data_IF_566339954822
#
_entry.id   IF_566339954822
#
_cell.length_a   1.000
_cell.length_b   1.000
_cell.length_c   1.000
_cell.angle_alpha   90.00
_cell.angle_beta   90.00
_cell.angle_gamma   90.00
#
_symmetry.space_group_name_H-M   'P 1'
#
loop_
_entity.id
_entity.type
_entity.pdbx_description
1 polymer ?
2 polymer ?
3 non-polymer ?
4 water ?
#
# COMPACT_ATOMS: atom_id res chain seq x y z
N UNK A 5 -12.27 5.86 -25.71
CA UNK A 5 -12.22 4.43 -25.40
C UNK A 5 -12.91 4.07 -24.08
N UNK A 6 -13.57 2.93 -24.04
CA UNK A 6 -14.29 2.50 -22.85
C UNK A 6 -13.33 2.16 -21.73
N UNK A 7 -13.88 2.01 -20.53
CA UNK A 7 -13.11 1.64 -19.33
C UNK A 7 -13.79 0.45 -18.66
N UNK A 8 -13.05 -0.59 -18.27
CA UNK A 8 -13.70 -1.76 -17.64
C UNK A 8 -14.49 -1.36 -16.40
N UNK A 9 -15.61 -2.07 -16.21
CA UNK A 9 -16.52 -1.75 -15.12
C UNK A 9 -15.86 -1.94 -13.76
N UNK A 10 -14.99 -2.95 -13.63
CA UNK A 10 -14.32 -3.17 -12.36
C UNK A 10 -13.46 -1.97 -11.96
N UNK A 11 -12.80 -1.33 -12.93
CA UNK A 11 -12.00 -0.13 -12.62
C UNK A 11 -12.89 1.03 -12.22
N UNK A 12 -14.01 1.23 -12.91
CA UNK A 12 -14.88 2.36 -12.63
C UNK A 12 -15.46 2.27 -11.22
N UNK A 13 -15.75 1.04 -10.77
CA UNK A 13 -16.20 0.87 -9.39
C UNK A 13 -15.07 1.11 -8.41
N UNK A 14 -13.87 0.59 -8.71
CA UNK A 14 -12.74 0.83 -7.84
C UNK A 14 -12.41 2.32 -7.75
N UNK A 15 -12.63 3.07 -8.83
CA UNK A 15 -12.44 4.52 -8.75
C UNK A 15 -13.40 5.16 -7.74
N UNK A 16 -14.67 4.77 -7.76
CA UNK A 16 -15.63 5.38 -6.85
C UNK A 16 -15.47 4.90 -5.40
N UNK A 17 -14.81 3.77 -5.18
CA UNK A 17 -14.53 3.31 -3.83
C UNK A 17 -13.28 3.94 -3.24
N UNK A 18 -12.58 4.79 -3.99
CA UNK A 18 -11.33 5.37 -3.53
C UNK A 18 -11.61 6.56 -2.63
N UNK A 19 -11.06 6.60 -1.41
CA UNK A 19 -11.23 7.79 -0.58
C UNK A 19 -10.35 8.92 -1.11
N UNK A 20 -10.90 10.13 -1.07
CA UNK A 20 -10.15 11.29 -1.52
C UNK A 20 -9.03 11.61 -0.54
N UNK A 21 -7.88 12.03 -1.08
CA UNK A 21 -6.67 12.20 -0.29
C UNK A 21 -6.77 13.28 0.77
N UNK A 22 -7.77 14.15 0.70
CA UNK A 22 -7.84 15.22 1.70
C UNK A 22 -8.44 14.73 3.01
N UNK A 23 -9.53 13.95 2.94
CA UNK A 23 -10.14 13.46 4.16
C UNK A 23 -9.29 12.37 4.82
N UNK A 24 -8.50 11.64 4.02
CA UNK A 24 -7.57 10.71 4.66
C UNK A 24 -6.40 11.48 5.29
N UNK A 25 -5.95 12.57 4.66
CA UNK A 25 -4.87 13.37 5.25
C UNK A 25 -5.34 14.03 6.54
N UNK A 26 -6.57 14.53 6.58
CA UNK A 26 -7.08 15.19 7.77
C UNK A 26 -7.27 14.19 8.90
N UNK A 27 -7.89 13.05 8.61
CA UNK A 27 -8.07 12.02 9.64
C UNK A 27 -6.73 11.60 10.24
N UNK A 28 -5.72 11.39 9.40
CA UNK A 28 -4.40 10.96 9.90
C UNK A 28 -3.72 12.09 10.64
N UNK A 29 -3.74 13.30 10.07
CA UNK A 29 -3.17 14.46 10.77
C UNK A 29 -3.88 14.70 12.09
N UNK A 30 -5.20 14.49 12.13
CA UNK A 30 -5.95 14.69 13.37
C UNK A 30 -5.62 13.65 14.43
N UNK A 31 -5.36 12.41 14.01
CA UNK A 31 -5.01 11.36 14.97
C UNK A 31 -3.58 11.51 15.49
N UNK A 32 -2.74 12.26 14.78
CA UNK A 32 -1.37 12.49 15.24
C UNK A 32 -1.31 13.60 16.30
N UNK A 33 -2.37 14.40 16.46
CA UNK A 33 -2.43 15.38 17.54
C UNK A 33 -2.79 14.75 18.88
N UNK A 34 -3.36 13.54 18.88
CA UNK A 34 -3.72 12.88 20.14
C UNK A 34 -2.47 12.56 20.95
N UNK A 35 -2.51 12.88 22.22
CA UNK A 35 -1.43 12.70 23.17
C UNK A 35 -0.97 11.30 23.35
N UNK A 36 0.26 11.10 23.78
CA UNK A 36 0.75 9.76 24.02
C UNK A 36 1.92 9.70 24.96
N UNK A 37 2.36 8.50 25.35
CA UNK A 37 3.48 8.34 26.30
C UNK A 37 4.88 8.60 25.74
N UNK A 38 5.71 9.41 26.42
CA UNK A 38 7.04 9.74 25.94
C UNK A 38 8.06 8.76 26.47
N UNK A 39 9.33 8.95 26.13
CA UNK A 39 10.40 8.11 26.65
C UNK A 39 11.54 9.05 27.01
N UNK A 43 13.47 9.84 20.53
CA UNK A 43 13.01 10.73 19.46
C UNK A 43 11.48 10.82 19.36
N UNK A 44 10.96 12.05 19.33
CA UNK A 44 9.52 12.25 19.21
C UNK A 44 9.03 12.24 17.77
N UNK A 45 9.91 12.44 16.79
CA UNK A 45 9.48 12.35 15.41
C UNK A 45 9.44 10.92 14.92
N UNK A 46 10.33 10.07 15.43
CA UNK A 46 10.25 8.65 15.11
C UNK A 46 8.94 8.06 15.61
N UNK A 47 8.50 8.48 16.78
CA UNK A 47 7.20 8.02 17.27
C UNK A 47 6.06 8.53 16.42
N UNK A 48 6.17 9.77 15.94
CA UNK A 48 5.11 10.31 15.08
C UNK A 48 5.08 9.61 13.71
N UNK A 49 6.25 9.26 13.15
CA UNK A 49 6.26 8.60 11.84
C UNK A 49 5.69 7.18 11.91
N UNK A 50 6.01 6.43 12.96
CA UNK A 50 5.41 5.11 13.17
C UNK A 50 3.89 5.21 13.25
N UNK A 51 3.39 6.20 13.98
CA UNK A 51 1.93 6.33 14.10
C UNK A 51 1.31 6.72 12.78
N UNK A 52 1.99 7.58 12.01
CA UNK A 52 1.50 7.99 10.70
C UNK A 52 1.37 6.78 9.78
N UNK A 53 2.44 5.99 9.65
CA UNK A 53 2.39 4.74 8.90
C UNK A 53 1.25 3.86 9.39
N UNK A 54 1.10 3.72 10.71
CA UNK A 54 0.01 2.93 11.28
C UNK A 54 -1.34 3.42 10.76
N UNK A 55 -1.61 4.71 10.91
CA UNK A 55 -2.88 5.25 10.45
C UNK A 55 -3.05 5.07 8.95
N UNK A 56 -1.95 5.07 8.19
CA UNK A 56 -2.05 4.74 6.77
C UNK A 56 -2.61 3.34 6.59
N UNK A 57 -2.13 2.39 7.39
CA UNK A 57 -2.60 1.01 7.25
C UNK A 57 -4.05 0.85 7.71
N UNK A 58 -4.51 1.72 8.62
CA UNK A 58 -5.88 1.63 9.06
C UNK A 58 -6.83 2.05 7.94
N UNK A 59 -6.47 3.12 7.21
CA UNK A 59 -7.37 3.57 6.16
C UNK A 59 -7.27 2.67 4.94
N UNK A 60 -6.18 1.91 4.84
CA UNK A 60 -6.07 0.85 3.83
C UNK A 60 -7.01 -0.30 4.18
N UNK A 61 -7.04 -0.71 5.45
CA UNK A 61 -8.03 -1.71 5.88
C UNK A 61 -9.44 -1.21 5.59
N UNK A 62 -9.70 0.06 5.93
CA UNK A 62 -11.00 0.66 5.65
C UNK A 62 -11.33 0.64 4.17
N UNK A 63 -10.32 0.78 3.30
CA UNK A 63 -10.56 0.66 1.87
C UNK A 63 -10.87 -0.78 1.46
N UNK A 64 -10.09 -1.74 1.99
CA UNK A 64 -10.35 -3.15 1.69
C UNK A 64 -11.73 -3.57 2.15
N UNK A 65 -12.20 -3.04 3.29
CA UNK A 65 -13.51 -3.38 3.81
C UNK A 65 -14.62 -2.98 2.83
N UNK A 66 -14.44 -1.89 2.09
CA UNK A 66 -15.50 -1.40 1.21
C UNK A 66 -15.47 -2.01 -0.18
N UNK A 67 -14.34 -2.61 -0.60
CA UNK A 67 -14.21 -3.15 -1.94
C UNK A 67 -15.24 -4.26 -2.20
N UNK A 68 -15.43 -4.59 -3.48
CA UNK A 68 -16.60 -5.38 -3.86
C UNK A 68 -16.44 -6.84 -3.44
N UNK A 69 -15.35 -7.49 -3.83
CA UNK A 69 -15.21 -8.91 -3.51
C UNK A 69 -14.76 -9.09 -2.07
N UNK A 70 -13.97 -8.17 -1.54
CA UNK A 70 -13.48 -8.31 -0.17
C UNK A 70 -14.61 -8.23 0.85
N UNK A 71 -15.58 -7.36 0.62
CA UNK A 71 -16.66 -7.20 1.59
C UNK A 71 -17.46 -8.48 1.69
N UNK A 72 -17.74 -9.07 0.53
CA UNK A 72 -18.50 -10.32 0.45
C UNK A 72 -17.56 -11.50 0.70
N UNK A 73 -16.84 -11.44 1.81
CA UNK A 73 -15.94 -12.51 2.18
C UNK A 73 -16.04 -12.63 3.65
N UNK A 74 -15.90 -13.86 4.17
CA UNK A 74 -15.95 -14.10 5.60
C UNK A 74 -14.64 -13.63 6.24
N UNK A 75 -14.68 -13.40 7.55
CA UNK A 75 -13.53 -12.89 8.27
C UNK A 75 -12.23 -13.72 8.24
N UNK A 76 -12.31 -15.05 8.12
CA UNK A 76 -11.05 -15.79 8.18
C UNK A 76 -10.22 -15.52 6.92
N UNK A 77 -10.90 -15.51 5.79
CA UNK A 77 -10.32 -15.16 4.54
C UNK A 77 -9.94 -13.71 4.45
N UNK A 78 -10.72 -12.82 5.03
CA UNK A 78 -10.33 -11.43 4.98
C UNK A 78 -9.01 -11.24 5.69
N UNK A 79 -8.86 -11.84 6.84
CA UNK A 79 -7.65 -11.68 7.55
C UNK A 79 -6.47 -12.22 6.83
N UNK A 80 -6.61 -13.38 6.23
CA UNK A 80 -5.49 -13.97 5.54
C UNK A 80 -4.98 -13.17 4.37
N UNK A 81 -5.88 -12.50 3.66
CA UNK A 81 -5.48 -11.71 2.55
C UNK A 81 -4.66 -10.54 3.01
N UNK A 82 -5.18 -9.80 3.95
CA UNK A 82 -4.52 -8.61 4.46
C UNK A 82 -3.18 -8.94 5.10
N UNK A 83 -3.13 -10.05 5.85
CA UNK A 83 -1.86 -10.46 6.44
C UNK A 83 -0.82 -10.76 5.37
N UNK A 84 -1.27 -11.19 4.20
CA UNK A 84 -0.33 -11.49 3.13
C UNK A 84 0.13 -10.25 2.38
N UNK A 85 -0.71 -9.21 2.25
CA UNK A 85 -0.42 -8.10 1.36
C UNK A 85 -0.25 -6.75 2.07
N UNK A 86 -0.27 -6.71 3.41
CA UNK A 86 -0.28 -5.43 4.13
C UNK A 86 0.90 -4.54 3.77
N UNK A 87 2.12 -5.08 3.82
CA UNK A 87 3.24 -4.19 3.54
C UNK A 87 3.28 -3.80 2.06
N UNK A 88 2.85 -4.70 1.18
CA UNK A 88 2.80 -4.40 -0.25
C UNK A 88 1.78 -3.32 -0.53
N UNK A 89 0.64 -3.35 0.16
CA UNK A 89 -0.31 -2.25 0.01
C UNK A 89 0.23 -0.95 0.60
N UNK A 90 1.05 -1.01 1.66
CA UNK A 90 1.65 0.20 2.20
C UNK A 90 2.72 0.74 1.25
N UNK A 91 3.58 -0.14 0.73
CA UNK A 91 4.60 0.33 -0.21
C UNK A 91 3.93 0.95 -1.43
N UNK A 92 2.94 0.26 -1.99
CA UNK A 92 2.29 0.78 -3.19
C UNK A 92 1.65 2.14 -2.92
N UNK A 93 1.06 2.32 -1.74
CA UNK A 93 0.49 3.61 -1.40
C UNK A 93 1.55 4.70 -1.39
N UNK A 94 2.73 4.42 -0.81
CA UNK A 94 3.83 5.36 -0.81
C UNK A 94 4.29 5.68 -2.23
N UNK A 95 4.43 4.63 -3.06
CA UNK A 95 4.93 4.77 -4.43
C UNK A 95 4.01 5.68 -5.24
N UNK A 96 2.71 5.36 -5.24
CA UNK A 96 1.76 6.17 -6.00
C UNK A 96 1.70 7.60 -5.47
N UNK A 97 1.92 7.80 -4.18
CA UNK A 97 2.01 9.15 -3.67
C UNK A 97 3.16 9.88 -4.36
N UNK A 98 4.32 9.22 -4.47
CA UNK A 98 5.46 9.82 -5.14
C UNK A 98 5.20 10.04 -6.63
N UNK A 99 4.43 9.17 -7.27
CA UNK A 99 4.11 9.39 -8.69
C UNK A 99 3.32 10.69 -8.84
N UNK A 100 2.26 10.86 -8.03
CA UNK A 100 1.51 12.13 -7.99
C UNK A 100 2.38 13.32 -7.57
N UNK A 101 3.44 13.10 -6.79
CA UNK A 101 4.35 14.14 -6.32
C UNK A 101 5.57 14.16 -7.25
N UNK A 102 5.48 14.91 -8.33
CA UNK A 102 6.49 14.76 -9.36
C UNK A 102 7.79 15.46 -9.09
N UNK A 103 8.38 15.21 -7.91
CA UNK A 103 9.60 15.89 -7.47
C UNK A 103 10.62 14.85 -7.03
N UNK A 104 11.66 14.68 -7.83
CA UNK A 104 12.65 13.64 -7.57
C UNK A 104 13.58 14.00 -6.41
N UNK A 105 13.59 15.24 -5.97
CA UNK A 105 14.48 15.65 -4.89
C UNK A 105 13.97 15.42 -3.49
N UNK A 106 12.71 15.01 -3.33
CA UNK A 106 12.15 14.83 -2.01
C UNK A 106 11.06 13.76 -2.07
N UNK A 107 10.69 13.25 -0.89
CA UNK A 107 9.58 12.31 -0.77
C UNK A 107 8.42 12.99 -0.07
N UNK A 108 7.22 12.67 -0.52
CA UNK A 108 6.00 13.23 0.03
C UNK A 108 5.40 12.25 1.03
N UNK A 109 5.01 12.75 2.20
CA UNK A 109 4.36 11.93 3.22
C UNK A 109 2.85 12.13 3.17
N UNK A 110 2.13 11.17 3.75
CA UNK A 110 0.67 11.20 3.69
C UNK A 110 0.15 12.44 4.41
N UNK A 111 0.90 12.95 5.37
CA UNK A 111 0.51 14.17 6.06
C UNK A 111 0.75 15.40 5.22
N UNK A 112 1.36 15.26 4.05
CA UNK A 112 1.66 16.38 3.19
C UNK A 112 3.03 16.99 3.40
N UNK A 113 3.74 16.61 4.46
CA UNK A 113 5.07 17.17 4.64
C UNK A 113 6.07 16.49 3.70
N UNK A 114 6.94 17.30 3.13
CA UNK A 114 8.00 16.86 2.25
C UNK A 114 9.27 16.66 3.06
N UNK A 115 9.98 15.58 2.78
CA UNK A 115 11.31 15.32 3.30
C UNK A 115 12.27 15.25 2.12
N UNK A 116 13.34 16.04 2.16
CA UNK A 116 14.32 16.04 1.09
C UNK A 116 15.13 14.75 1.12
N UNK A 117 15.54 14.30 -0.06
CA UNK A 117 16.41 13.13 -0.13
C UNK A 117 17.75 13.38 0.55
N UNK A 118 18.32 14.59 0.39
CA UNK A 118 19.53 14.90 1.14
C UNK A 118 19.32 14.65 2.64
N UNK A 119 18.12 14.94 3.15
CA UNK A 119 17.90 14.67 4.57
C UNK A 119 17.94 13.17 4.86
N UNK A 120 17.32 12.36 4.01
CA UNK A 120 17.41 10.92 4.20
C UNK A 120 18.86 10.46 4.13
N UNK A 121 19.63 11.01 3.19
CA UNK A 121 20.96 10.49 2.91
C UNK A 121 21.95 10.73 4.05
N UNK A 122 21.72 11.75 4.88
CA UNK A 122 22.65 12.04 5.96
C UNK A 122 22.09 11.72 7.33
N UNK A 123 20.79 11.49 7.45
CA UNK A 123 20.17 11.26 8.74
C UNK A 123 19.59 9.87 8.90
N UNK A 124 19.52 9.08 7.84
CA UNK A 124 18.96 7.74 7.92
C UNK A 124 20.09 6.72 7.84
N UNK A 125 19.81 5.53 8.35
CA UNK A 125 20.74 4.44 8.21
C UNK A 125 20.74 3.88 6.80
N UNK A 126 21.74 3.03 6.53
CA UNK A 126 21.86 2.46 5.20
C UNK A 126 20.59 1.74 4.77
N UNK A 127 19.96 0.96 5.67
CA UNK A 127 18.79 0.18 5.29
C UNK A 127 17.65 1.09 4.82
N UNK A 128 17.32 2.12 5.62
CA UNK A 128 16.26 3.03 5.23
C UNK A 128 16.62 3.77 3.94
N UNK A 129 17.86 4.26 3.87
CA UNK A 129 18.30 5.03 2.70
C UNK A 129 18.27 4.16 1.45
N UNK A 130 18.85 2.96 1.52
CA UNK A 130 18.68 2.00 0.44
C UNK A 130 17.21 1.83 0.08
N UNK A 131 16.38 1.59 1.09
CA UNK A 131 14.97 1.28 0.84
C UNK A 131 14.29 2.44 0.11
N UNK A 132 14.61 3.68 0.49
CA UNK A 132 14.02 4.87 -0.12
C UNK A 132 14.50 5.03 -1.56
N UNK A 133 15.80 4.99 -1.76
CA UNK A 133 16.35 5.08 -3.12
C UNK A 133 15.77 4.00 -4.03
N UNK A 134 15.67 2.76 -3.54
CA UNK A 134 15.10 1.71 -4.38
C UNK A 134 13.66 2.05 -4.72
N UNK A 135 12.88 2.50 -3.73
CA UNK A 135 11.50 2.88 -4.00
C UNK A 135 11.43 4.00 -5.04
N UNK A 136 12.31 5.01 -4.91
CA UNK A 136 12.31 6.11 -5.87
C UNK A 136 12.63 5.64 -7.30
N UNK A 137 13.43 4.58 -7.41
CA UNK A 137 13.75 4.01 -8.71
C UNK A 137 12.46 3.49 -9.35
N UNK A 138 11.65 2.81 -8.55
CA UNK A 138 10.37 2.28 -9.03
C UNK A 138 9.40 3.42 -9.35
N UNK A 139 9.44 4.50 -8.57
CA UNK A 139 8.66 5.69 -8.89
C UNK A 139 9.02 6.20 -10.27
N UNK A 140 10.31 6.26 -10.59
CA UNK A 140 10.73 6.74 -11.89
C UNK A 140 10.23 5.84 -13.01
N UNK A 141 10.24 4.52 -12.80
CA UNK A 141 9.79 3.63 -13.85
C UNK A 141 8.28 3.77 -14.08
N UNK A 142 7.52 3.95 -12.99
CA UNK A 142 6.07 4.10 -13.12
C UNK A 142 5.72 5.42 -13.81
N UNK A 143 6.48 6.49 -13.56
CA UNK A 143 6.27 7.75 -14.29
C UNK A 143 6.59 7.58 -15.78
N UNK A 144 7.67 6.86 -16.09
CA UNK A 144 8.01 6.58 -17.49
C UNK A 144 6.95 5.72 -18.16
N UNK A 145 6.34 4.79 -17.42
CA UNK A 145 5.29 3.97 -18.00
C UNK A 145 3.96 4.71 -18.04
N UNK A 146 3.94 5.96 -17.56
CA UNK A 146 2.75 6.80 -17.56
C UNK A 146 1.61 6.16 -16.78
N UNK A 147 1.93 5.64 -15.58
CA UNK A 147 0.89 5.13 -14.69
C UNK A 147 -0.17 6.20 -14.40
N UNK A 148 -1.42 5.89 -14.70
CA UNK A 148 -2.54 6.76 -14.35
C UNK A 148 -3.36 6.16 -13.21
N UNK A 149 -4.45 6.83 -12.84
CA UNK A 149 -5.22 6.43 -11.65
C UNK A 149 -6.07 5.19 -11.90
N UNK A 150 -6.51 4.98 -13.15
CA UNK A 150 -7.29 3.78 -13.46
C UNK A 150 -6.47 2.53 -13.20
N UNK A 151 -5.21 2.53 -13.62
CA UNK A 151 -4.36 1.36 -13.40
C UNK A 151 -3.96 1.22 -11.93
N UNK A 152 -3.70 2.34 -11.26
CA UNK A 152 -3.33 2.31 -9.86
C UNK A 152 -4.38 1.60 -9.02
N UNK A 153 -5.65 1.95 -9.24
CA UNK A 153 -6.75 1.35 -8.52
C UNK A 153 -6.84 -0.14 -8.84
N UNK A 154 -6.56 -0.47 -10.10
CA UNK A 154 -6.59 -1.87 -10.55
C UNK A 154 -5.43 -2.63 -9.93
N UNK A 155 -4.27 -2.00 -9.91
CA UNK A 155 -3.08 -2.62 -9.33
C UNK A 155 -3.31 -2.94 -7.87
N UNK A 156 -3.83 -1.95 -7.14
CA UNK A 156 -4.12 -2.13 -5.72
C UNK A 156 -5.03 -3.33 -5.49
N UNK A 157 -6.07 -3.46 -6.31
CA UNK A 157 -7.01 -4.55 -6.18
C UNK A 157 -6.38 -5.90 -6.54
N UNK A 158 -5.44 -5.91 -7.49
CA UNK A 158 -4.67 -7.11 -7.79
C UNK A 158 -3.77 -7.49 -6.61
N UNK A 159 -3.13 -6.50 -5.99
CA UNK A 159 -2.28 -6.81 -4.85
C UNK A 159 -3.10 -7.44 -3.73
N UNK A 160 -4.28 -6.87 -3.48
CA UNK A 160 -5.10 -7.34 -2.36
C UNK A 160 -5.41 -8.82 -2.47
N UNK A 161 -5.62 -9.33 -3.70
CA UNK A 161 -6.03 -10.71 -3.92
C UNK A 161 -4.92 -11.62 -4.46
N UNK A 162 -3.71 -11.09 -4.70
CA UNK A 162 -2.63 -11.87 -5.32
C UNK A 162 -2.02 -12.83 -4.29
N UNK A 163 -2.73 -13.93 -4.06
CA UNK A 163 -2.34 -14.94 -3.09
C UNK A 163 -2.63 -16.33 -3.65
N UNK A 164 -1.69 -17.26 -3.43
CA UNK A 164 -1.89 -18.66 -3.83
C UNK A 164 -3.17 -19.19 -3.22
N UNK A 165 -4.04 -19.75 -4.07
CA UNK A 165 -5.41 -20.05 -3.65
C UNK A 165 -5.50 -21.21 -2.66
N UNK A 166 -4.38 -21.85 -2.33
CA UNK A 166 -4.39 -22.91 -1.32
C UNK A 166 -4.85 -22.37 0.02
N UNK A 167 -4.38 -21.18 0.39
CA UNK A 167 -4.54 -20.62 1.72
C UNK A 167 -5.90 -19.98 1.94
N UNK A 168 -6.84 -20.12 1.01
CA UNK A 168 -8.15 -19.52 1.15
C UNK A 168 -9.24 -20.58 1.04
N UNK A 169 -10.30 -20.31 1.83
CA UNK A 169 -11.47 -21.08 2.07
C UNK A 169 -12.54 -20.70 1.12
N UNK A 170 -12.87 -19.42 0.92
CA UNK A 170 -13.90 -19.04 -0.08
C UNK A 170 -13.20 -18.88 -1.41
N UNK A 171 -12.62 -19.99 -1.89
CA UNK A 171 -11.65 -20.05 -3.01
C UNK A 171 -12.05 -19.72 -4.43
N UNK A 172 -13.27 -20.06 -4.82
CA UNK A 172 -13.72 -19.74 -6.17
C UNK A 172 -14.13 -18.26 -6.28
N UNK A 173 -14.34 -17.60 -5.14
CA UNK A 173 -14.75 -16.24 -5.17
C UNK A 173 -13.52 -15.43 -5.47
N UNK A 174 -12.43 -15.81 -4.82
CA UNK A 174 -11.15 -15.22 -5.01
C UNK A 174 -10.59 -15.48 -6.37
N UNK A 175 -10.77 -16.67 -6.91
CA UNK A 175 -10.22 -16.97 -8.21
C UNK A 175 -10.84 -16.11 -9.25
N UNK A 176 -12.13 -15.89 -9.10
CA UNK A 176 -12.86 -15.02 -9.99
C UNK A 176 -12.22 -13.64 -9.95
N UNK A 177 -11.94 -13.13 -8.76
CA UNK A 177 -11.40 -11.79 -8.61
C UNK A 177 -10.10 -11.63 -9.30
N UNK A 178 -9.24 -12.60 -9.15
CA UNK A 178 -7.97 -12.47 -9.78
C UNK A 178 -8.08 -12.41 -11.28
N UNK A 179 -8.87 -13.26 -11.87
CA UNK A 179 -8.93 -13.25 -13.30
C UNK A 179 -9.58 -12.01 -13.77
N UNK A 180 -10.65 -11.65 -13.09
CA UNK A 180 -11.44 -10.48 -13.45
C UNK A 180 -10.62 -9.20 -13.37
N UNK A 181 -9.70 -9.09 -12.40
CA UNK A 181 -8.87 -7.90 -12.28
C UNK A 181 -7.73 -7.90 -13.30
N UNK A 182 -7.20 -9.07 -13.65
CA UNK A 182 -6.17 -9.13 -14.67
C UNK A 182 -6.71 -8.77 -16.03
N UNK A 183 -7.92 -9.26 -16.35
CA UNK A 183 -8.56 -8.93 -17.63
C UNK A 183 -8.89 -7.45 -17.73
N UNK A 184 -9.36 -6.85 -16.63
CA UNK A 184 -9.64 -5.42 -16.63
C UNK A 184 -8.37 -4.61 -16.85
N UNK A 185 -7.28 -4.98 -16.17
CA UNK A 185 -6.02 -4.26 -16.41
C UNK A 185 -5.50 -4.53 -17.83
N UNK A 186 -5.63 -5.76 -18.32
CA UNK A 186 -5.26 -6.06 -19.70
C UNK A 186 -6.10 -5.25 -20.69
N UNK A 187 -7.41 -5.31 -20.54
CA UNK A 187 -8.30 -4.56 -21.44
C UNK A 187 -8.01 -3.06 -21.41
N UNK A 188 -7.72 -2.51 -20.24
CA UNK A 188 -7.51 -1.06 -20.15
C UNK A 188 -6.18 -0.63 -20.79
N UNK A 189 -5.08 -1.32 -20.50
CA UNK A 189 -3.80 -0.90 -21.05
C UNK A 189 -3.73 -1.10 -22.56
N UNK A 190 -4.51 -2.04 -23.12
CA UNK A 190 -4.47 -2.26 -24.56
C UNK A 190 -5.18 -1.15 -25.33
N UNK A 191 -6.30 -0.63 -24.81
CA UNK A 191 -7.04 0.42 -25.50
C UNK A 191 -6.42 1.79 -25.35
N UNK A 192 -5.71 2.05 -24.25
CA UNK A 192 -5.28 3.40 -23.91
C UNK A 192 -3.78 3.62 -24.06
N UNK A 193 -2.96 2.58 -23.98
CA UNK A 193 -1.50 2.72 -24.02
C UNK A 193 -0.90 1.73 -24.99
N UNK A 194 -1.05 1.96 -26.29
CA UNK A 194 -0.57 0.97 -27.27
C UNK A 194 0.75 1.31 -27.94
N UNK A 195 1.61 2.08 -27.26
CA UNK A 195 2.72 2.72 -27.96
C UNK A 195 4.11 2.20 -27.58
N UNK A 196 4.40 2.04 -26.30
CA UNK A 196 5.73 1.59 -25.89
C UNK A 196 5.68 0.20 -25.27
N UNK A 197 5.33 -0.80 -26.06
CA UNK A 197 5.42 -2.16 -25.60
C UNK A 197 4.22 -2.57 -24.76
N UNK A 198 4.41 -3.69 -24.07
CA UNK A 198 3.33 -4.39 -23.35
C UNK A 198 3.17 -3.70 -22.00
N UNK A 199 2.26 -2.74 -21.93
CA UNK A 199 2.10 -2.01 -20.68
C UNK A 199 1.66 -2.93 -19.57
N UNK A 200 0.65 -3.77 -19.84
CA UNK A 200 0.16 -4.74 -18.87
C UNK A 200 1.32 -5.54 -18.28
N UNK A 201 2.22 -6.02 -19.13
CA UNK A 201 3.36 -6.82 -18.67
C UNK A 201 4.32 -5.97 -17.84
N UNK A 202 4.61 -4.75 -18.30
CA UNK A 202 5.50 -3.90 -17.53
C UNK A 202 4.91 -3.59 -16.17
N UNK A 203 3.59 -3.32 -16.10
CA UNK A 203 2.96 -3.05 -14.82
C UNK A 203 3.03 -4.27 -13.91
N UNK A 204 2.89 -5.46 -14.49
CA UNK A 204 3.02 -6.67 -13.67
C UNK A 204 4.46 -6.84 -13.17
N UNK A 205 5.41 -6.46 -13.96
CA UNK A 205 6.77 -6.51 -13.55
C UNK A 205 7.04 -5.56 -12.42
N UNK A 206 6.22 -4.55 -12.28
CA UNK A 206 6.28 -3.59 -11.19
C UNK A 206 5.77 -4.25 -9.92
N UNK A 207 4.74 -5.08 -10.07
CA UNK A 207 4.18 -5.79 -8.92
C UNK A 207 5.28 -6.60 -8.27
N UNK A 208 6.08 -7.27 -9.10
CA UNK A 208 7.22 -8.05 -8.59
C UNK A 208 8.16 -7.14 -7.79
N UNK A 209 8.41 -5.92 -8.28
CA UNK A 209 9.29 -5.02 -7.55
C UNK A 209 8.63 -4.49 -6.27
N UNK A 210 7.33 -4.27 -6.29
CA UNK A 210 6.62 -3.83 -5.07
C UNK A 210 6.68 -4.93 -4.01
N UNK A 211 6.63 -6.20 -4.43
CA UNK A 211 6.74 -7.29 -3.48
C UNK A 211 8.13 -7.33 -2.87
N UNK A 212 9.16 -7.15 -3.69
CA UNK A 212 10.52 -7.14 -3.20
C UNK A 212 10.78 -5.93 -2.30
N UNK A 213 10.17 -4.78 -2.62
CA UNK A 213 10.30 -3.63 -1.73
C UNK A 213 9.61 -3.88 -0.41
N UNK A 214 8.46 -4.55 -0.44
CA UNK A 214 7.72 -4.76 0.79
C UNK A 214 8.43 -5.73 1.72
N UNK A 215 9.20 -6.68 1.17
CA UNK A 215 10.01 -7.55 2.04
C UNK A 215 11.16 -6.76 2.67
N UNK A 216 11.85 -5.95 1.87
CA UNK A 216 12.88 -5.07 2.38
C UNK A 216 12.33 -4.15 3.47
N UNK A 217 11.12 -3.59 3.24
CA UNK A 217 10.44 -2.84 4.28
C UNK A 217 10.22 -3.67 5.53
N UNK A 218 9.80 -4.93 5.35
CA UNK A 218 9.60 -5.78 6.51
C UNK A 218 10.91 -6.04 7.22
N UNK A 219 11.99 -6.15 6.47
CA UNK A 219 13.29 -6.31 7.12
C UNK A 219 13.70 -5.05 7.86
N UNK A 220 13.37 -3.87 7.35
CA UNK A 220 13.69 -2.64 8.06
C UNK A 220 12.93 -2.55 9.39
N UNK A 221 11.65 -2.94 9.40
CA UNK A 221 10.90 -2.96 10.65
C UNK A 221 11.53 -3.96 11.64
N UNK A 222 11.97 -5.11 11.15
CA UNK A 222 12.58 -6.10 12.03
C UNK A 222 13.88 -5.58 12.61
N UNK A 223 14.64 -4.80 11.83
CA UNK A 223 15.87 -4.19 12.33
C UNK A 223 15.56 -3.22 13.47
N UNK A 224 14.63 -2.28 13.24
CA UNK A 224 14.20 -1.38 14.31
C UNK A 224 13.67 -2.15 15.50
N UNK A 225 12.92 -3.22 15.25
CA UNK A 225 12.37 -4.04 16.33
C UNK A 225 13.47 -4.65 17.20
N UNK A 226 14.53 -5.19 16.58
CA UNK A 226 15.64 -5.74 17.37
C UNK A 226 16.36 -4.65 18.14
N UNK A 227 16.31 -3.40 17.66
CA UNK A 227 16.91 -2.29 18.37
C UNK A 227 16.14 -1.79 19.56
N UNK A 228 14.91 -2.28 19.72
CA UNK A 228 13.97 -1.95 20.81
C UNK A 228 13.49 -0.49 20.84
N UNK A 229 13.63 0.13 19.68
CA UNK A 229 13.29 1.49 19.39
C UNK A 229 11.84 1.64 18.90
N UNK A 230 11.20 0.55 18.59
CA UNK A 230 9.86 0.54 18.02
C UNK A 230 8.91 0.75 19.17
N UNK A 231 7.92 1.64 18.99
CA UNK A 231 7.03 1.78 20.16
C UNK A 231 6.16 0.55 20.36
N UNK A 232 5.93 0.22 21.64
CA UNK A 232 5.00 -0.86 21.97
C UNK A 232 3.60 -0.51 21.50
N UNK A 233 2.83 -1.55 21.19
CA UNK A 233 1.46 -1.53 20.66
C UNK A 233 1.46 -1.26 19.15
N UNK A 234 2.61 -0.95 18.55
CA UNK A 234 2.68 -0.56 17.15
C UNK A 234 1.95 -1.57 16.26
N UNK A 235 1.04 -1.07 15.42
CA UNK A 235 0.22 -1.96 14.60
C UNK A 235 1.07 -2.74 13.61
N UNK A 236 2.11 -2.12 13.05
CA UNK A 236 2.86 -2.73 11.95
C UNK A 236 3.74 -3.88 12.42
N UNK A 237 4.34 -3.76 13.62
CA UNK A 237 5.14 -4.88 14.11
C UNK A 237 4.24 -6.01 14.59
N UNK A 238 3.02 -5.70 15.01
CA UNK A 238 2.07 -6.78 15.27
C UNK A 238 1.66 -7.46 13.97
N UNK A 239 1.55 -6.72 12.88
CA UNK A 239 1.38 -7.35 11.57
C UNK A 239 2.62 -8.15 11.18
N UNK A 240 3.77 -7.67 11.57
CA UNK A 240 4.99 -8.33 11.21
C UNK A 240 5.14 -9.67 11.86
N UNK A 241 4.41 -9.91 12.93
CA UNK A 241 4.56 -11.15 13.65
C UNK A 241 3.53 -12.24 13.44
N UNK A 242 2.50 -11.99 12.67
CA UNK A 242 1.54 -13.04 12.49
C UNK A 242 2.01 -13.99 11.42
N UNK B 3 -6.45 -10.99 21.62
CA UNK B 3 -5.97 -12.13 20.84
C UNK B 3 -5.51 -11.70 19.47
N UNK B 4 -6.33 -10.92 18.77
CA UNK B 4 -5.90 -10.47 17.45
C UNK B 4 -6.11 -8.97 17.29
N UNK B 5 -5.46 -8.40 16.31
CA UNK B 5 -5.61 -6.99 16.13
C UNK B 5 -6.32 -6.69 14.81
N UNK B 6 -5.95 -7.46 13.82
CA UNK B 6 -6.48 -7.32 12.49
C UNK B 6 -7.95 -7.46 12.54
N UNK B 7 -8.39 -8.56 13.17
CA UNK B 7 -9.80 -8.87 13.37
C UNK B 7 -10.52 -7.70 13.95
N UNK B 8 -9.97 -7.11 15.02
CA UNK B 8 -10.58 -5.98 15.68
C UNK B 8 -10.83 -4.92 14.66
N UNK B 9 -9.79 -4.55 13.93
CA UNK B 9 -9.94 -3.53 12.91
C UNK B 9 -10.96 -3.85 11.86
N UNK B 10 -10.93 -5.10 11.42
CA UNK B 10 -11.85 -5.60 10.39
C UNK B 10 -13.30 -5.51 10.84
N UNK B 11 -13.62 -6.14 11.97
CA UNK B 11 -14.97 -6.10 12.51
C UNK B 11 -15.11 -4.86 13.38
N UNK B 12 -15.22 -3.71 12.75
CA UNK B 12 -15.32 -2.48 13.44
C UNK B 12 -16.59 -1.77 13.04
N UNK B 13 -16.86 -0.61 13.67
CA UNK B 13 -18.01 0.19 13.30
C UNK B 13 -18.26 0.38 11.81
N UNK B 14 -19.53 0.41 11.39
CA UNK B 14 -19.91 0.55 9.99
C UNK B 14 -19.12 -0.46 9.17
#
# INVERSE_FOLDING_TARGET
GSGGPNVPELILQLLQLEPDEDQVRARILGSLQEPTKSRPDQPAAFGLLCRMADQTFISIVDWARRCMVFKELEVADQMTLLQNCWSELLVFDHIYRQVQHGKEGSILLVTGQEVELTTVATQAGSLLHSLVLRAQELVLQLLALQLDRQEFVCLKFIILFSLDLKFLNNHILVKDAQEKANAALLDYTLCHYPHSGDKFQQLLLCLVEVRALSMQAKEYLYHKHLGNEMPRNNLLIEMLQAKQT
EEPSLLKKLLLAPA
#
